data_IF_114053343282
#
_entry.id   IF_114053343282
#
_cell.length_a   1.000
_cell.length_b   1.000
_cell.length_c   1.000
_cell.angle_alpha   90.00
_cell.angle_beta   90.00
_cell.angle_gamma   90.00
#
_symmetry.space_group_name_H-M   'P 1'
#
loop_
_entity.id
_entity.type
_entity.pdbx_description
1 polymer ?
#
# COMPACT_ATOMS: atom_id res chain seq x y z
N UNK A 1 5.92 11.86 18.13
CA UNK A 1 5.07 11.40 16.65
C UNK A 1 5.24 9.78 17.45
N UNK A 2 3.86 8.89 17.43
CA UNK A 2 3.87 7.67 17.74
C UNK A 2 3.89 6.81 16.60
N UNK A 3 4.31 6.07 15.91
CA UNK A 3 4.89 5.04 15.09
C UNK A 3 4.20 3.76 15.23
N UNK A 4 3.55 2.97 15.13
CA UNK A 4 3.63 1.63 15.39
C UNK A 4 4.39 0.68 14.10
N UNK A 5 4.75 1.40 13.21
CA UNK A 5 5.56 0.83 12.24
C UNK A 5 6.96 1.79 12.16
N UNK A 6 8.00 0.46 12.45
CA UNK A 6 9.28 1.04 12.59
C UNK A 6 9.77 2.17 10.96
N UNK A 7 10.06 3.14 11.04
CA UNK A 7 10.23 4.21 9.98
C UNK A 7 11.65 4.09 8.65
N UNK A 8 12.38 3.06 9.49
CA UNK A 8 13.73 3.05 8.11
C UNK A 8 14.17 1.74 8.57
N UNK A 9 14.46 1.20 6.92
CA UNK A 9 14.90 2.43 6.24
C UNK A 9 13.82 2.36 5.36
N UNK A 10 13.20 3.73 4.61
CA UNK A 10 11.98 4.22 4.06
C UNK A 10 11.66 3.13 2.85
N UNK A 11 11.80 2.36 2.40
CA UNK A 11 11.89 1.16 1.47
C UNK A 11 11.03 -0.23 1.24
N UNK A 12 10.00 0.24 2.80
CA UNK A 12 9.78 -0.71 2.82
C UNK A 12 7.53 -0.88 2.92
N UNK A 13 7.42 0.14 2.84
CA UNK A 13 5.86 0.73 2.49
C UNK A 13 5.78 1.88 2.32
N UNK A 14 4.60 2.53 2.23
CA UNK A 14 3.92 3.69 1.83
C UNK A 14 3.94 4.27 3.34
N UNK A 15 3.59 3.40 4.27
CA UNK A 15 3.15 4.47 5.50
C UNK A 15 4.54 4.83 6.06
N UNK A 16 5.71 3.84 5.93
CA UNK A 16 6.79 4.04 6.48
C UNK A 16 7.40 5.34 5.81
N UNK A 17 7.60 5.28 4.28
CA UNK A 17 7.83 5.94 3.00
C UNK A 17 7.46 7.90 3.81
N UNK A 18 6.35 7.69 4.06
CA UNK A 18 5.30 8.81 4.55
C UNK A 18 5.80 9.07 5.75
N UNK A 19 6.25 8.75 6.97
CA UNK A 19 6.36 8.60 8.41
C UNK A 19 7.71 9.45 8.09
N UNK A 20 9.05 8.27 7.71
CA UNK A 20 10.32 8.70 7.05
C UNK A 20 10.43 10.16 7.36
N UNK A 21 10.13 10.60 5.71
CA UNK A 21 10.18 11.83 5.56
C UNK A 21 9.48 13.12 5.92
N UNK A 22 8.22 12.73 6.81
CA UNK A 22 7.74 13.77 7.53
C UNK A 22 8.50 13.81 8.99
N UNK A 23 8.82 12.76 8.96
CA UNK A 23 10.15 12.87 10.51
C UNK A 23 11.38 13.50 10.18
N UNK A 24 12.08 13.52 9.11
CA UNK A 24 13.18 14.10 8.23
C UNK A 24 12.87 15.96 8.08
N UNK A 25 11.96 15.61 7.58
CA UNK A 25 11.23 17.31 7.32
C UNK A 25 11.13 18.03 8.58
N UNK A 26 10.52 17.18 9.87
CA UNK A 26 10.30 17.76 10.92
C UNK A 26 11.19 17.87 11.69
N UNK A 27 12.32 17.31 12.04
CA UNK A 27 13.66 17.08 12.80
C UNK A 27 14.63 18.02 12.57
N UNK A 28 14.11 18.90 11.48
CA UNK A 28 15.07 20.14 10.82
C UNK A 28 14.40 21.25 11.46
N UNK A 29 13.24 21.38 12.00
CA UNK A 29 12.19 22.54 12.84
C UNK A 29 12.22 22.62 14.22
N UNK A 30 11.83 21.21 14.38
CA UNK A 30 11.23 21.01 15.91
C UNK A 30 12.08 19.64 16.57
N UNK A 31 11.94 19.20 17.96
CA UNK A 31 12.61 18.70 18.77
C UNK A 31 11.84 17.25 18.55
N UNK A 32 11.77 16.54 17.78
CA UNK A 32 11.21 15.07 17.62
C UNK A 32 11.38 14.01 18.41
N UNK A 33 10.27 13.84 19.05
CA UNK A 33 10.89 12.67 20.20
C UNK A 33 9.67 11.19 19.61
N UNK A 34 10.02 10.34 18.70
CA UNK A 34 9.81 9.24 18.74
C UNK A 34 9.56 8.04 18.96
N UNK A 35 8.55 7.81 19.24
CA UNK A 35 7.92 6.32 20.14
C UNK A 35 7.82 5.16 18.99
N UNK A 36 8.48 3.99 18.70
CA UNK A 36 8.25 3.23 17.82
C UNK A 36 8.23 1.71 18.10
N UNK A 37 7.75 0.91 17.00
CA UNK A 37 7.75 -0.59 17.40
C UNK A 37 9.09 -1.03 16.89
N UNK A 38 9.52 -1.88 17.36
CA UNK A 38 10.38 -2.75 16.23
C UNK A 38 10.24 -3.89 15.78
N UNK A 39 10.12 -4.04 14.65
CA UNK A 39 10.05 -5.67 13.98
C UNK A 39 11.04 -6.25 13.87
N UNK A 40 10.67 -7.61 14.01
CA UNK A 40 11.95 -8.26 13.76
C UNK A 40 13.04 -8.30 12.99
N UNK A 41 13.01 -7.94 12.00
CA UNK A 41 13.75 -7.60 11.15
C UNK A 41 14.76 -6.61 10.68
N UNK A 42 13.97 -5.28 11.77
CA UNK A 42 14.82 -4.25 12.55
C UNK A 42 16.40 -4.63 13.19
N UNK A 43 17.62 -4.34 12.72
CA UNK A 43 18.80 -4.37 13.25
C UNK A 43 18.85 -3.05 13.95
N UNK A 44 19.85 -3.54 14.97
CA UNK A 44 20.75 -1.84 15.88
C UNK A 44 21.11 -1.18 15.54
N UNK A 45 22.06 -1.32 14.21
CA UNK A 45 22.57 -0.68 12.87
C UNK A 45 21.42 0.48 12.80
N UNK A 46 20.55 -0.11 12.26
CA UNK A 46 18.83 0.96 11.74
C UNK A 46 18.43 1.71 12.98
N UNK A 47 18.16 1.48 13.92
CA UNK A 47 18.10 1.55 14.92
C UNK A 47 18.79 3.10 15.70
N UNK A 48 20.31 2.80 15.58
CA UNK A 48 21.33 4.03 16.19
C UNK A 48 21.40 5.00 14.78
N UNK A 49 20.95 4.43 13.29
CA UNK A 49 21.07 5.54 12.04
C UNK A 49 19.38 6.28 12.44
N UNK A 50 18.48 5.66 12.80
CA UNK A 50 17.24 6.17 13.02
C UNK A 50 17.95 7.30 14.44
N UNK A 51 17.88 7.12 15.35
CA UNK A 51 18.18 7.51 16.76
C UNK A 51 19.24 9.10 16.11
N UNK A 52 19.74 8.76 15.10
CA UNK A 52 20.66 10.43 14.90
C UNK A 52 19.44 11.31 14.09
N UNK A 53 18.64 11.07 13.42
CA UNK A 53 17.33 11.48 13.35
C UNK A 53 16.53 12.14 14.36
N UNK A 54 17.02 12.32 15.17
CA UNK A 54 15.60 12.68 16.30
C UNK A 54 16.26 13.00 17.69
N UNK A 55 15.40 13.81 18.49
CA UNK A 55 15.75 14.56 19.61
C UNK A 55 15.86 13.42 20.21
N UNK A 56 15.18 12.44 20.56
CA UNK A 56 14.47 11.39 20.89
C UNK A 56 13.67 10.28 20.80
N UNK A 57 14.83 9.07 20.98
CA UNK A 57 13.58 8.04 20.54
C UNK A 57 14.03 6.55 21.10
N UNK A 58 12.50 6.20 21.40
CA UNK A 58 11.90 4.95 21.68
C UNK A 58 11.62 4.10 21.08
N UNK A 59 12.03 2.84 21.73
CA UNK A 59 11.80 1.75 20.56
C UNK A 59 11.02 0.37 21.68
N UNK A 60 10.34 0.13 21.41
CA UNK A 60 9.55 -0.63 22.25
C UNK A 60 9.37 -1.90 21.61
N UNK A 61 9.21 -3.23 22.52
CA UNK A 61 9.32 -4.69 21.25
C UNK A 61 8.50 -4.76 20.98
N UNK A 62 7.60 -5.66 19.92
CA UNK A 62 6.56 -5.91 19.29
C UNK A 62 5.93 -6.94 20.35
N UNK A 63 4.37 -6.37 20.36
CA UNK A 63 4.02 -7.51 21.05
C UNK A 63 3.14 -8.28 20.60
N UNK A 64 3.57 -8.91 19.35
CA UNK A 64 2.96 -9.99 18.97
C UNK A 64 4.07 -10.71 18.45
N UNK A 65 5.57 -10.49 18.87
CA UNK A 65 6.83 -11.79 19.30
C UNK A 65 6.50 -11.65 20.94
N UNK A 66 6.70 -13.07 20.93
CA UNK A 66 6.62 -13.34 22.62
C UNK A 66 7.82 -12.98 23.37
N UNK A 67 8.64 -12.46 24.15
CA UNK A 67 9.92 -12.31 24.71
C UNK A 67 10.79 -13.70 24.90
N UNK A 68 11.71 -13.48 23.63
CA UNK A 68 12.36 -14.59 23.63
C UNK A 68 13.14 -15.12 25.13
N UNK A 69 13.14 -16.14 25.66
CA UNK A 69 13.66 -16.60 26.90
C UNK A 69 15.00 -15.52 26.70
N UNK A 70 15.40 -15.15 28.54
CA UNK A 70 16.89 -14.86 28.99
C UNK A 70 17.98 -15.76 28.31
N UNK A 71 19.12 -15.23 27.83
CA UNK A 71 19.96 -16.60 27.58
C UNK A 71 20.51 -16.68 28.06
N UNK A 72 20.28 -17.97 28.69
CA UNK A 72 20.50 -18.58 30.11
C UNK A 72 21.98 -18.78 29.93
N UNK A 73 23.35 -17.91 31.32
CA UNK A 73 24.56 -17.87 31.08
C UNK A 73 24.59 -19.54 31.71
N UNK A 74 24.93 -20.19 30.46
CA UNK A 74 25.34 -21.73 30.86
C UNK A 74 25.84 -22.11 29.06
N UNK A 75 27.23 -22.87 28.66
CA UNK A 75 27.47 -23.62 28.12
C UNK A 75 27.53 -23.56 26.75
N UNK A 76 29.03 -23.00 26.25
CA UNK A 76 29.34 -23.19 24.81
C UNK A 76 29.18 -25.09 24.44
N UNK A 77 27.81 -25.10 23.22
CA UNK A 77 28.23 -26.30 22.09
C UNK A 77 28.22 -25.58 20.71
N UNK A 78 29.24 -25.34 20.03
CA UNK A 78 29.01 -25.44 18.64
C UNK A 78 28.49 -26.48 17.87
N UNK A 79 27.41 -26.62 17.27
CA UNK A 79 27.44 -27.08 16.17
C UNK A 79 27.48 -26.18 14.96
N UNK A 80 28.43 -26.78 14.63
CA UNK A 80 28.90 -26.67 13.17
C UNK A 80 27.76 -27.27 12.41
N UNK A 81 26.81 -27.20 11.76
CA UNK A 81 25.84 -27.68 11.06
C UNK A 81 26.88 -27.22 9.30
N UNK A 82 27.56 -28.17 8.99
CA UNK A 82 27.83 -27.86 7.44
C UNK A 82 26.57 -27.54 6.95
N UNK A 83 27.27 -26.57 5.85
CA UNK A 83 26.15 -26.63 4.23
C UNK A 83 26.57 -27.87 3.39
N UNK A 84 25.44 -28.87 3.38
CA UNK A 84 25.66 -29.70 2.33
C UNK A 84 24.51 -29.19 1.28
N UNK A 85 24.77 -29.00 0.19
CA UNK A 85 24.34 -28.51 -0.97
C UNK A 85 23.03 -29.54 -1.48
N UNK A 86 22.22 -29.24 -1.61
CA UNK A 86 21.04 -29.75 -2.15
C UNK A 86 21.12 -29.75 -3.50
N UNK A 87 22.02 -30.80 -3.98
CA UNK A 87 21.62 -30.74 -5.74
C UNK A 87 20.45 -31.67 -6.03
N UNK A 88 19.59 -31.09 -6.95
CA UNK A 88 18.28 -31.67 -7.68
C UNK A 88 18.85 -33.06 -8.44
N UNK A 89 18.24 -34.14 -8.23
CA UNK A 89 18.37 -35.53 -8.98
C UNK A 89 18.48 -34.78 -10.65
N UNK A 90 19.54 -35.79 -11.04
CA UNK A 90 19.44 -35.71 -12.46
C UNK A 90 18.23 -36.40 -13.51
N UNK A 91 17.70 -35.22 -14.09
CA UNK A 91 16.41 -35.00 -15.22
C UNK A 91 17.00 -36.66 -16.56
N UNK A 92 16.30 -37.51 -15.77
CA UNK A 92 16.26 -38.67 -17.18
C UNK A 92 15.62 -38.19 -18.35
N UNK A 93 16.79 -38.69 -19.30
CA UNK A 93 16.66 -38.25 -20.65
C UNK A 93 15.21 -39.55 -21.42
N UNK A 94 14.79 -38.91 -22.39
CA UNK A 94 13.75 -39.96 -23.08
C UNK A 94 12.83 -40.24 -23.08
N UNK A 95 12.19 -39.29 -23.40
CA UNK A 95 10.60 -40.09 -24.47
C UNK A 95 10.01 -39.14 -25.33
N UNK A 96 9.99 -38.98 -26.63
CA UNK A 96 10.08 -38.18 -27.99
C UNK A 96 8.19 -37.85 -27.66
N UNK A 97 7.53 -36.80 -27.31
CA UNK A 97 5.83 -36.73 -27.89
C UNK A 97 6.42 -36.15 -29.28
N UNK A 98 5.36 -36.84 -30.20
CA UNK A 98 4.93 -36.25 -31.62
C UNK A 98 3.79 -35.34 -31.06
N UNK A 99 3.32 -34.62 -31.49
CA UNK A 99 1.93 -34.02 -31.59
C UNK A 99 1.22 -35.07 -32.55
N UNK A 100 -0.33 -35.09 -31.83
CA UNK A 100 -1.41 -35.66 -33.57
C UNK A 100 -1.39 -34.92 -34.43
N UNK A 101 -1.73 -35.24 -35.79
CA UNK A 101 -1.95 -34.84 -37.06
C UNK A 101 -3.52 -33.74 -37.00
N UNK A 102 -3.64 -32.71 -37.28
CA UNK A 102 -4.32 -31.74 -37.85
C UNK A 102 -5.67 -32.20 -38.61
N UNK A 103 -6.76 -32.31 -38.35
CA UNK A 103 -7.99 -32.76 -39.15
C UNK A 103 -8.22 -31.19 -39.95
N UNK A 104 -8.30 -31.86 -41.21
CA UNK A 104 -9.50 -30.44 -42.31
C UNK A 104 -10.65 -31.05 -42.29
N UNK A 105 -11.43 -29.92 -41.87
CA UNK A 105 -12.90 -30.07 -42.20
C UNK A 105 -13.85 -29.22 -41.91
N UNK A 106 -14.49 -27.88 -42.16
CA UNK A 106 -15.64 -28.15 -42.47
C UNK A 106 -16.49 -26.43 -41.32
N UNK A 107 -16.37 -24.97 -42.27
CA UNK A 107 -17.62 -24.27 -42.06
C UNK A 107 -18.21 -23.51 -41.26
N UNK A 108 -18.27 -22.41 -40.85
CA UNK A 108 -19.29 -21.86 -40.28
C UNK A 108 -20.09 -21.88 -38.89
N UNK A 109 -19.50 -20.26 -38.42
CA UNK A 109 -20.99 -19.63 -38.01
C UNK A 109 -20.58 -19.77 -36.28
N UNK A 110 -20.08 -18.72 -35.93
CA UNK A 110 -20.10 -18.77 -33.99
C UNK A 110 -19.51 -17.82 -33.31
N UNK A 111 -19.32 -16.80 -33.02
CA UNK A 111 -18.65 -16.29 -32.02
C UNK A 111 -18.35 -17.21 -30.32
N UNK A 112 -16.89 -17.07 -30.11
CA UNK A 112 -16.89 -17.67 -28.73
C UNK A 112 -17.68 -18.49 -27.85
N UNK A 113 -17.53 -19.98 -27.62
CA UNK A 113 -17.13 -20.38 -26.41
C UNK A 113 -15.85 -21.07 -26.13
N UNK A 114 -15.14 -20.99 -25.16
CA UNK A 114 -14.04 -21.92 -24.62
C UNK A 114 -12.95 -21.15 -24.24
N UNK A 115 -12.79 -20.71 -23.51
CA UNK A 115 -11.49 -19.87 -22.47
C UNK A 115 -12.26 -20.01 -20.81
N UNK A 116 -13.81 -20.64 -21.00
CA UNK A 116 -13.82 -20.34 -19.03
C UNK A 116 -13.62 -21.39 -18.72
N UNK A 117 -13.33 -22.68 -19.30
CA UNK A 117 -12.98 -23.82 -18.58
C UNK A 117 -11.82 -24.69 -18.03
N UNK A 118 -10.81 -23.85 -17.86
CA UNK A 118 -9.29 -24.05 -17.94
C UNK A 118 -9.25 -22.85 -16.19
N UNK A 119 -9.41 -22.32 -15.45
CA UNK A 119 -9.37 -21.26 -14.60
C UNK A 119 -10.46 -21.56 -13.30
N UNK A 120 -10.78 -22.66 -13.44
CA UNK A 120 -11.70 -23.24 -12.16
C UNK A 120 -11.18 -24.22 -11.36
N UNK A 121 -10.24 -25.30 -11.64
CA UNK A 121 -9.56 -26.01 -10.77
C UNK A 121 -8.33 -25.86 -10.30
N UNK A 122 -7.84 -24.44 -10.07
CA UNK A 122 -6.76 -24.09 -9.45
C UNK A 122 -6.91 -23.44 -8.21
N UNK A 123 -8.33 -23.67 -7.78
CA UNK A 123 -8.20 -22.25 -6.22
C UNK A 123 -9.53 -23.59 -5.36
N UNK A 124 -9.22 -25.24 -5.23
CA UNK A 124 -9.78 -26.70 -4.31
C UNK A 124 -8.31 -25.61 -3.13
N UNK A 125 -9.26 -25.39 -2.09
CA UNK A 125 -8.18 -25.55 -0.89
C UNK A 125 -7.86 -27.37 -0.77
N UNK A 126 -6.31 -27.04 -0.29
CA UNK A 126 -5.77 -28.40 0.11
C UNK A 126 -6.40 -28.99 0.43
N UNK A 127 -6.73 -30.92 0.16
CA UNK A 127 -7.60 -31.39 0.64
C UNK A 127 -7.55 -31.67 1.64
N UNK A 128 -8.78 -31.54 2.82
CA UNK A 128 -8.83 -31.54 4.28
C UNK A 128 -8.44 -33.19 4.47
N UNK A 129 -6.99 -33.33 4.52
CA UNK A 129 -6.51 -34.26 5.67
C UNK A 129 -7.37 -34.59 6.78
N UNK A 130 -8.05 -36.09 6.57
CA UNK A 130 -8.76 -36.48 7.92
C UNK A 130 -7.92 -37.12 8.48
N UNK A 131 -7.81 -36.00 10.15
CA UNK A 131 -6.71 -36.09 10.84
C UNK A 131 -6.62 -35.25 11.18
N UNK A 132 -7.81 -34.83 12.93
CA UNK A 132 -7.98 -34.18 13.72
C UNK A 132 -8.94 -33.44 13.96
N UNK A 133 -10.39 -33.56 14.50
CA UNK A 133 -11.26 -33.07 14.63
C UNK A 133 -10.89 -32.05 15.55
N UNK A 134 -9.78 -31.75 16.02
CA UNK A 134 -9.62 -30.90 17.56
C UNK A 134 -9.02 -29.33 16.58
N UNK A 135 -8.47 -29.51 15.76
CA UNK A 135 -7.98 -28.22 14.57
C UNK A 135 -8.77 -27.24 14.49
N UNK A 136 -10.08 -27.34 14.01
CA UNK A 136 -11.35 -26.50 12.83
C UNK A 136 -12.18 -26.12 14.32
N UNK A 137 -12.37 -26.56 15.13
CA UNK A 137 -13.07 -26.31 16.15
C UNK A 137 -12.39 -25.09 17.10
N UNK A 138 -11.47 -25.57 17.25
CA UNK A 138 -10.14 -24.12 18.63
C UNK A 138 -10.23 -22.80 16.86
N UNK A 139 -10.35 -23.23 15.78
CA UNK A 139 -10.00 -21.89 14.89
C UNK A 139 -11.39 -21.36 15.00
N UNK A 140 -12.71 -21.95 15.06
CA UNK A 140 -14.31 -21.27 14.52
C UNK A 140 -14.29 -20.51 16.23
N UNK A 141 -13.98 -20.99 16.96
CA UNK A 141 -14.05 -20.60 18.71
C UNK A 141 -13.30 -19.27 18.33
N UNK A 142 -11.83 -19.75 18.13
CA UNK A 142 -11.08 -18.23 18.00
C UNK A 142 -11.80 -17.30 16.75
N UNK A 143 -11.90 -17.56 15.86
CA UNK A 143 -13.02 -16.34 15.02
C UNK A 143 -14.09 -15.51 16.21
N UNK A 144 -14.74 -16.25 16.79
CA UNK A 144 -15.93 -15.94 17.22
C UNK A 144 -15.22 -15.10 18.75
N UNK A 145 -14.73 -15.19 19.17
CA UNK A 145 -13.88 -14.82 20.22
C UNK A 145 -13.19 -13.19 19.33
N UNK A 146 -12.89 -13.12 18.67
CA UNK A 146 -11.94 -11.99 18.06
C UNK A 146 -13.38 -11.12 18.00
N UNK A 147 -14.26 -10.99 17.12
CA UNK A 147 -15.91 -10.75 16.72
C UNK A 147 -16.12 -10.29 17.97
N UNK A 148 -16.32 -11.18 19.24
CA UNK A 148 -17.11 -10.88 20.23
C UNK A 148 -16.37 -9.62 20.96
N UNK A 149 -15.09 -9.73 20.79
CA UNK A 149 -14.11 -9.10 21.55
C UNK A 149 -14.12 -7.23 20.70
N UNK A 150 -14.19 -7.78 19.15
CA UNK A 150 -14.55 -6.04 18.26
C UNK A 150 -15.90 -5.67 19.02
N UNK A 151 -17.03 -6.45 19.22
CA UNK A 151 -18.49 -5.91 19.06
C UNK A 151 -18.09 -5.57 21.00
N UNK A 152 -17.37 -5.76 21.78
CA UNK A 152 -17.59 -5.13 23.13
C UNK A 152 -16.68 -4.34 23.03
N UNK A 153 -15.25 -4.36 22.96
CA UNK A 153 -14.22 -3.39 23.13
C UNK A 153 -14.54 -2.10 22.01
N UNK A 154 -15.13 -2.58 20.83
CA UNK A 154 -15.57 -1.74 19.65
C UNK A 154 -14.05 -1.34 19.15
N UNK A 155 -13.28 -2.11 19.41
CA UNK A 155 -11.92 -1.46 18.67
C UNK A 155 -11.46 -2.90 17.55
N UNK A 156 -11.24 -2.77 17.16
CA UNK A 156 -10.58 -3.77 15.54
C UNK A 156 -9.46 -4.47 16.22
N UNK A 157 -9.20 -5.94 16.01
CA UNK A 157 -8.58 -7.08 16.82
C UNK A 157 -7.27 -6.55 15.98
N UNK A 158 -6.39 -5.80 15.03
CA UNK A 158 -5.19 -5.95 14.56
C UNK A 158 -4.81 -4.48 15.61
N UNK A 159 -5.74 -3.70 15.29
CA UNK A 159 -5.30 -2.27 16.71
C UNK A 159 -5.12 -3.28 18.03
N UNK A 160 -5.94 -3.62 18.44
CA UNK A 160 -5.40 -4.62 19.57
C UNK A 160 -4.37 -5.39 20.00
N UNK A 161 -3.94 -5.92 18.93
CA UNK A 161 -2.91 -6.77 18.62
C UNK A 161 -1.68 -5.93 18.50
N UNK A 162 -1.58 -4.67 18.13
CA UNK A 162 -0.68 -3.90 18.33
C UNK A 162 -0.42 -2.91 19.35
N UNK A 163 -1.12 -3.19 20.48
CA UNK A 163 -0.79 -2.32 21.64
C UNK A 163 0.19 -2.55 22.66
N UNK A 164 1.04 -1.50 22.59
CA UNK A 164 2.09 -2.07 24.03
C UNK A 164 1.73 -1.13 25.32
N UNK A 165 1.73 -1.72 26.29
CA UNK A 165 1.40 -0.95 27.30
C UNK A 165 2.90 -0.42 28.31
N UNK A 166 3.96 -0.90 27.44
CA UNK A 166 5.38 0.02 27.90
C UNK A 166 4.76 1.53 27.10
N UNK A 167 4.81 1.31 25.84
CA UNK A 167 4.76 2.56 24.53
C UNK A 167 4.15 3.48 25.50
N UNK A 168 2.58 2.70 25.75
CA UNK A 168 1.62 3.83 26.60
C UNK A 168 2.01 4.48 27.42
N UNK A 169 2.27 3.74 28.28
CA UNK A 169 2.91 4.51 29.99
C UNK A 169 4.02 5.47 29.55
N UNK A 170 5.42 5.45 28.51
CA UNK A 170 6.25 6.39 28.14
C UNK A 170 5.18 7.55 27.37
N UNK A 171 4.23 7.20 26.79
CA UNK A 171 3.57 8.46 25.93
C UNK A 171 2.46 9.41 27.04
N UNK A 172 2.42 8.41 27.54
CA UNK A 172 1.11 9.19 29.00
C UNK A 172 2.30 10.22 30.00
N UNK A 173 3.62 9.37 30.27
CA UNK A 173 4.75 9.98 30.96
C UNK A 173 4.70 11.63 30.18
N UNK A 174 5.03 11.64 28.81
CA UNK A 174 5.92 13.06 28.41
C UNK A 174 4.52 14.04 27.96
N UNK A 175 3.52 13.30 28.20
CA UNK A 175 2.05 14.50 28.15
C UNK A 175 1.94 15.06 29.37
N UNK A 176 1.93 14.28 30.56
CA UNK A 176 1.95 14.25 31.80
C UNK A 176 2.97 15.59 32.27
N UNK A 177 4.04 15.25 31.95
CA UNK A 177 5.33 16.16 32.16
C UNK A 177 5.55 17.58 31.47
N UNK A 178 4.66 17.24 30.65
CA UNK A 178 4.33 18.94 29.73
C UNK A 178 5.89 18.90 28.96
N UNK A 179 6.02 17.66 28.11
CA UNK A 179 7.77 17.11 27.70
C UNK A 179 6.84 17.57 25.91
N UNK A 180 5.77 17.45 25.75
CA UNK A 180 5.36 17.88 24.25
C UNK A 180 4.64 18.66 23.89
N UNK A 181 4.70 19.30 23.18
CA UNK A 181 3.37 20.48 22.97
C UNK A 181 2.29 19.86 21.65
N UNK A 182 2.80 19.03 20.95
CA UNK A 182 2.29 18.14 19.90
C UNK A 182 2.44 16.66 19.84
N UNK A 183 1.15 15.99 19.70
CA UNK A 183 1.60 14.55 19.62
C UNK A 183 0.99 14.16 18.34
N UNK A 184 1.82 13.33 17.41
CA UNK A 184 1.37 13.19 15.91
C UNK A 184 0.94 11.42 16.17
N UNK A 185 -0.30 10.66 14.92
CA UNK A 185 -0.33 9.49 15.20
C UNK A 185 0.18 9.24 13.49
N UNK A 186 0.85 8.61 13.51
CA UNK A 186 1.86 7.83 12.02
C UNK A 186 0.60 6.87 11.36
N UNK A 187 -0.21 6.79 11.16
CA UNK A 187 -1.52 6.08 10.79
C UNK A 187 -2.35 5.57 11.71
N UNK A 188 -4.02 5.71 11.59
CA UNK A 188 -4.94 5.29 12.39
C UNK A 188 -4.45 4.60 13.31
N UNK A 189 -3.64 3.18 13.17
CA UNK A 189 -4.02 2.30 13.98
C UNK A 189 -3.09 2.95 15.79
N UNK A 190 -2.46 3.59 15.30
CA UNK A 190 -1.81 4.66 16.62
C UNK A 190 -2.79 4.90 17.40
N UNK A 191 -3.35 5.65 17.19
CA UNK A 191 -5.01 6.36 17.94
C UNK A 191 -5.61 5.52 19.06
N UNK A 192 -4.53 4.46 19.10
CA UNK A 192 -5.22 3.56 20.53
C UNK A 192 -4.39 4.13 22.00
N UNK A 193 -3.07 4.73 21.61
CA UNK A 193 -2.32 5.15 22.29
C UNK A 193 -2.44 6.88 22.80
N UNK A 194 -3.46 7.60 22.00
CA UNK A 194 -4.49 8.80 22.20
C UNK A 194 -5.00 8.69 23.36
N UNK A 195 -5.16 9.52 24.94
CA UNK A 195 -5.96 9.77 25.37
C UNK A 195 -6.88 10.57 24.83
N UNK A 196 -8.14 10.90 25.03
CA UNK A 196 -9.18 11.93 24.85
C UNK A 196 -8.87 12.90 25.45
N UNK A 197 -8.25 13.39 26.77
CA UNK A 197 -8.01 14.31 28.03
C UNK A 197 -6.88 14.92 27.08
N UNK A 198 -6.41 14.26 26.44
CA UNK A 198 -4.58 15.07 25.78
C UNK A 198 -5.02 16.17 24.85
N UNK A 199 -6.04 16.32 24.52
CA UNK A 199 -6.74 16.52 23.08
C UNK A 199 -6.81 18.61 23.87
N UNK A 200 -6.87 18.91 25.26
CA UNK A 200 -7.08 19.79 26.03
C UNK A 200 -5.77 20.22 26.62
N UNK A 201 -4.85 19.62 26.40
CA UNK A 201 -3.54 19.80 26.77
C UNK A 201 -2.37 20.25 25.46
N UNK A 202 -2.33 19.47 24.97
CA UNK A 202 -1.68 19.50 23.88
C UNK A 202 -2.32 19.32 22.63
N UNK A 203 -1.66 20.03 21.55
CA UNK A 203 -1.92 19.84 19.89
C UNK A 203 -1.99 18.04 19.56
N UNK A 204 -3.09 17.15 18.92
CA UNK A 204 -3.34 16.11 18.85
C UNK A 204 -3.81 15.77 16.92
N UNK A 205 -2.76 14.96 16.54
CA UNK A 205 -3.21 14.59 15.50
C UNK A 205 -2.63 13.54 14.50
N UNK A 206 -4.17 13.01 13.87
CA UNK A 206 -3.72 11.45 13.46
C UNK A 206 -3.92 11.85 11.64
N UNK A 207 -2.27 10.79 11.29
CA UNK A 207 -2.67 10.71 10.25
C UNK A 207 -3.33 10.06 9.48
N UNK A 208 -4.50 9.99 8.56
CA UNK A 208 -4.94 8.65 8.03
C UNK A 208 -4.73 9.10 6.94
N UNK A 209 -4.37 7.40 6.39
CA UNK A 209 -3.81 6.76 5.20
C UNK A 209 -5.02 7.20 4.33
N UNK A 210 -6.42 5.97 4.56
CA UNK A 210 -7.55 5.85 4.40
C UNK A 210 -8.21 5.68 5.48
N UNK A 211 -10.22 5.54 5.19
CA UNK A 211 -11.04 5.81 5.77
C UNK A 211 -11.10 3.85 5.80
N UNK A 212 -10.93 3.62 7.14
CA UNK A 212 -11.41 1.93 7.52
C UNK A 212 -13.04 1.27 7.13
N UNK A 213 -13.60 2.74 7.79
CA UNK A 213 -14.89 2.26 7.20
C UNK A 213 -15.07 3.05 6.07
N UNK A 214 -14.88 3.89 5.47
CA UNK A 214 -15.13 4.12 3.53
C UNK A 214 -14.60 3.05 2.86
N UNK A 215 -13.15 2.50 3.33
CA UNK A 215 -12.53 1.51 2.57
C UNK A 215 -13.48 0.28 2.48
N UNK A 216 -14.17 0.06 3.68
CA UNK A 216 -14.99 -1.29 3.42
C UNK A 216 -16.48 -1.17 3.22
N UNK A 217 -16.84 -0.23 3.25
CA UNK A 217 -18.13 0.40 2.14
C UNK A 217 -17.77 0.16 0.67
N UNK A 218 -16.73 0.82 0.47
CA UNK A 218 -16.57 0.96 -1.33
C UNK A 218 -16.31 -0.60 -1.94
N UNK A 219 -15.60 -1.23 -0.81
CA UNK A 219 -15.53 -2.83 -1.13
C UNK A 219 -16.58 -3.49 -1.27
N UNK A 220 -17.49 -3.14 -0.66
CA UNK A 220 -18.77 -3.95 -0.26
C UNK A 220 -20.05 -3.21 -1.79
N UNK A 221 -19.47 -2.22 -1.99
CA UNK A 221 -20.34 -1.16 -3.24
C UNK A 221 -20.11 -2.29 -4.48
N UNK A 222 -18.35 -2.32 -4.70
CA UNK A 222 -17.51 -2.38 -5.94
C UNK A 222 -17.48 -3.75 -6.10
N UNK A 223 -17.85 -4.96 -5.16
CA UNK A 223 -18.16 -6.06 -5.51
C UNK A 223 -16.94 -7.05 -5.18
N UNK A 224 -15.68 -6.05 -4.34
CA UNK A 224 -13.83 -6.40 -4.19
C UNK A 224 -13.90 -7.03 -2.97
N UNK A 225 -14.64 -7.02 -1.74
CA UNK A 225 -14.53 -7.49 -1.02
C UNK A 225 -14.11 -9.15 -0.81
N UNK A 226 -13.47 -9.67 -0.45
CA UNK A 226 -13.20 -11.10 -0.43
C UNK A 226 -14.06 -11.88 0.55
N UNK A 227 -14.58 -11.41 1.57
CA UNK A 227 -15.98 -11.66 2.39
C UNK A 227 -16.53 -10.98 2.74
N UNK A 228 -17.89 -10.98 1.70
CA UNK A 228 -18.67 -9.55 2.07
C UNK A 228 -19.93 -10.10 3.00
N UNK A 229 -20.39 -10.95 3.47
CA UNK A 229 -20.62 -10.85 4.61
C UNK A 229 -19.96 -10.55 6.12
N UNK A 230 -19.07 -10.99 6.29
CA UNK A 230 -17.94 -10.61 7.31
C UNK A 230 -17.96 -8.83 7.67
N UNK A 231 -17.43 -8.47 5.98
CA UNK A 231 -17.72 -7.15 5.70
C UNK A 231 -18.99 -6.04 6.39
N UNK A 232 -19.92 -6.75 5.37
CA UNK A 232 -21.06 -6.62 5.94
C UNK A 232 -21.16 -5.98 7.14
N UNK A 233 -21.09 -7.14 8.09
CA UNK A 233 -21.16 -7.34 9.86
C UNK A 233 -20.23 -6.27 10.45
N UNK A 234 -19.03 -6.13 9.79
CA UNK A 234 -18.37 -5.21 10.24
C UNK A 234 -18.54 -3.48 9.84
N UNK A 235 -18.96 -3.69 8.89
CA UNK A 235 -19.27 -1.91 8.89
C UNK A 235 -19.71 -1.11 9.87
N UNK A 236 -21.01 -1.51 10.46
CA UNK A 236 -21.47 -0.63 11.73
C UNK A 236 -20.52 -0.47 12.83
N UNK A 237 -19.45 -1.54 12.83
CA UNK A 237 -18.91 -1.89 13.97
C UNK A 237 -17.28 -0.49 13.56
N UNK A 238 -17.02 -0.87 12.48
CA UNK A 238 -15.76 -0.09 11.15
C UNK A 238 -16.29 1.35 12.02
N UNK A 239 -17.91 1.99 11.35
CA UNK A 239 -18.32 3.23 11.68
C UNK A 239 -18.19 3.69 13.32
N UNK A 240 -18.53 2.76 14.00
CA UNK A 240 -18.55 3.56 15.51
C UNK A 240 -17.11 3.47 16.10
N UNK A 241 -16.38 3.01 15.27
CA UNK A 241 -14.55 3.23 15.60
C UNK A 241 -13.60 3.98 15.28
N UNK A 242 -14.69 4.42 14.37
CA UNK A 242 -13.63 5.43 13.23
C UNK A 242 -14.34 6.57 14.14
N UNK A 243 -15.62 6.61 13.94
CA UNK A 243 -16.03 7.82 15.11
C UNK A 243 -15.38 8.31 17.15
N UNK A 244 -15.30 6.93 16.95
CA UNK A 244 -14.49 7.36 18.24
C UNK A 244 -13.47 8.05 17.96
N UNK A 245 -11.97 6.87 17.72
CA UNK A 245 -10.91 7.47 17.65
C UNK A 245 -11.22 9.13 16.85
N UNK A 246 -11.84 9.29 16.10
CA UNK A 246 -11.62 10.69 15.11
C UNK A 246 -11.63 11.83 16.05
N UNK A 247 -12.65 11.44 17.50
CA UNK A 247 -13.12 12.64 18.39
C UNK A 247 -11.99 12.68 19.22
N UNK A 248 -11.06 11.60 19.24
CA UNK A 248 -9.83 12.07 20.08
C UNK A 248 -8.84 13.23 20.10
N UNK A 249 -8.86 13.63 18.68
CA UNK A 249 -7.34 14.17 17.69
C UNK A 249 -8.08 15.76 17.89
N UNK A 250 -7.04 16.71 18.13
CA UNK A 250 -8.04 18.25 17.46
C UNK A 250 -7.49 18.66 16.20
N UNK A 251 -7.02 17.77 15.71
CA UNK A 251 -7.03 17.69 14.11
C UNK A 251 -7.04 16.32 13.63
N UNK A 252 -7.52 15.95 12.08
CA UNK A 252 -7.06 15.22 11.42
C UNK A 252 -6.43 15.41 10.04
N UNK A 253 -5.30 14.55 9.39
CA UNK A 253 -4.65 14.73 8.09
C UNK A 253 -5.24 13.38 7.45
N UNK A 254 -5.94 13.44 6.58
CA UNK A 254 -6.64 12.73 5.03
C UNK A 254 -5.29 13.01 4.18
N UNK A 255 -5.42 11.60 3.10
CA UNK A 255 -3.96 11.84 2.51
C UNK A 255 -4.89 12.46 0.98
N UNK A 256 -6.25 11.93 0.93
CA UNK A 256 -6.79 12.99 -0.52
C UNK A 256 -8.24 13.38 -0.02
N UNK A 257 -8.42 13.71 -0.95
CA UNK A 257 -9.75 14.55 -1.04
C UNK A 257 -10.89 13.75 -0.87
N UNK A 258 -11.14 12.59 -1.38
CA UNK A 258 -12.22 11.03 -1.00
C UNK A 258 -11.56 10.96 0.11
N UNK A 259 -11.00 10.83 0.68
CA UNK A 259 -10.75 9.92 2.23
C UNK A 259 -11.04 11.47 3.47
N UNK A 260 -11.27 12.55 2.50
CA UNK A 260 -11.82 13.44 3.71
C UNK A 260 -13.20 13.80 3.33
N UNK A 261 -13.75 13.31 2.62
CA UNK A 261 -15.47 13.66 2.01
C UNK A 261 -15.82 12.20 2.62
N UNK A 262 -15.06 10.99 2.72
CA UNK A 262 -15.56 9.71 3.14
C UNK A 262 -16.30 10.00 5.04
N UNK A 263 -14.72 10.59 5.56
CA UNK A 263 -14.40 11.33 7.20
C UNK A 263 -15.84 12.08 7.43
N UNK A 264 -15.66 12.86 6.38
CA UNK A 264 -17.10 14.26 6.97
C UNK A 264 -18.17 13.66 6.57
N UNK A 265 -18.56 12.84 6.05
CA UNK A 265 -19.80 11.93 5.71
C UNK A 265 -19.97 10.90 7.27
N UNK A 266 -18.86 10.05 7.59
CA UNK A 266 -18.79 9.67 8.60
C UNK A 266 -19.51 10.69 9.60
N UNK A 267 -18.70 11.18 10.16
CA UNK A 267 -19.07 12.65 11.26
C UNK A 267 -19.61 13.02 11.49
N UNK A 268 -20.63 13.54 10.09
CA UNK A 268 -21.55 14.56 10.35
C UNK A 268 -22.77 13.85 11.15
N UNK A 269 -23.39 14.55 11.66
CA UNK A 269 -24.43 13.51 12.78
C UNK A 269 -25.94 13.51 11.95
N UNK A 270 -26.47 12.28 11.91
CA UNK A 270 -27.52 12.17 11.43
C UNK A 270 -28.62 13.02 12.05
N UNK A 271 -29.05 13.73 11.48
CA UNK A 271 -30.31 15.12 12.13
C UNK A 271 -30.06 15.66 13.25
N UNK A 272 -29.79 16.65 13.71
CA UNK A 272 -30.05 17.51 15.11
C UNK A 272 -30.96 16.77 15.76
N UNK A 273 -30.55 15.73 16.19
CA UNK A 273 -31.34 15.57 17.85
C UNK A 273 -30.99 16.49 18.97
N UNK A 274 -32.66 17.48 19.17
CA UNK A 274 -32.52 18.44 20.42
C UNK A 274 -32.45 17.78 21.33
N UNK A 275 -30.97 18.24 22.31
CA UNK A 275 -30.47 18.05 23.55
C UNK A 275 -29.00 17.07 23.81
N UNK A 276 -28.82 16.61 22.30
CA UNK A 276 -27.74 15.87 23.11
C UNK A 276 -26.36 16.75 22.79
N UNK A 277 -25.62 16.62 23.41
CA UNK A 277 -24.49 17.41 23.16
C UNK A 277 -23.59 17.92 21.76
N UNK A 278 -23.12 18.41 21.10
CA UNK A 278 -22.37 18.40 19.83
C UNK A 278 -21.89 17.76 19.91
N UNK A 279 -21.60 16.55 19.08
CA UNK A 279 -20.17 15.22 18.66
C UNK A 279 -19.34 16.49 18.33
N UNK A 280 -17.92 17.05 18.82
CA UNK A 280 -16.80 17.15 18.36
C UNK A 280 -16.44 16.77 17.16
N UNK A 281 -16.70 17.57 15.43
CA UNK A 281 -15.82 16.77 14.76
C UNK A 281 -14.69 17.61 14.45
N UNK A 282 -13.42 17.12 14.57
CA UNK A 282 -12.01 17.67 14.30
C UNK A 282 -12.17 18.17 12.81
N UNK A 283 -11.32 19.00 12.67
CA UNK A 283 -10.97 19.96 11.18
C UNK A 283 -9.80 18.38 10.91
N UNK A 284 -10.28 18.18 9.47
CA UNK A 284 -9.76 17.35 8.51
C UNK A 284 -9.23 18.07 7.42
N UNK A 285 -7.37 18.11 7.31
CA UNK A 285 -7.02 18.74 6.08
C UNK A 285 -6.36 17.77 5.34
N UNK A 286 -6.15 18.28 4.32
CA UNK A 286 -5.78 17.15 2.78
C UNK A 286 -4.30 17.32 2.94
N UNK A 287 -3.56 16.42 2.95
CA UNK A 287 -1.99 16.87 3.47
C UNK A 287 -1.24 15.33 2.65
N UNK A 288 -1.24 15.82 0.60
CA UNK A 288 -1.27 14.13 -0.09
C UNK A 288 0.50 13.40 0.88
N UNK A 289 0.76 12.27 0.18
CA UNK A 289 1.99 11.94 -0.19
C UNK A 289 3.11 12.42 -0.46
N UNK A 290 4.06 12.85 -0.29
CA UNK A 290 5.26 13.42 -1.28
C UNK A 290 6.18 12.28 -2.66
N UNK A 291 6.81 12.46 -3.11
CA UNK A 291 7.99 11.58 -3.76
C UNK A 291 9.47 12.74 -3.38
N UNK A 292 10.62 11.83 -3.36
CA UNK A 292 11.87 12.30 -3.05
C UNK A 292 12.30 12.29 -4.78
N UNK A 293 12.57 13.28 -5.36
CA UNK A 293 12.88 13.92 -6.65
C UNK A 293 14.56 13.36 -7.12
N UNK A 294 15.29 13.42 -5.63
CA UNK A 294 17.21 12.58 -5.63
C UNK A 294 16.73 10.89 -6.34
N UNK A 295 16.04 10.28 -5.40
CA UNK A 295 15.76 8.85 -5.64
C UNK A 295 14.49 8.63 -6.94
N UNK A 296 13.74 9.58 -7.47
CA UNK A 296 13.38 9.75 -8.59
C UNK A 296 13.77 10.95 -9.56
N UNK A 297 15.14 11.26 -10.39
CA UNK A 297 15.56 11.94 -11.15
C UNK A 297 15.03 11.78 -12.79
N UNK A 298 14.31 13.31 -12.87
CA UNK A 298 13.38 13.26 -14.31
C UNK A 298 14.70 12.50 -15.59
N UNK A 299 14.09 11.79 -16.46
CA UNK A 299 14.74 10.91 -17.19
C UNK A 299 15.55 11.93 -18.49
N UNK A 300 16.31 11.97 -19.21
CA UNK A 300 17.32 12.67 -19.86
C UNK A 300 16.62 12.29 -21.58
N UNK A 301 16.08 11.01 -22.15
CA UNK A 301 16.29 10.62 -23.04
C UNK A 301 14.91 10.01 -23.05
N UNK A 302 13.80 10.09 -23.90
CA UNK A 302 12.67 9.19 -23.80
C UNK A 302 13.18 7.92 -24.60
N UNK A 303 12.45 6.76 -24.23
CA UNK A 303 13.14 5.48 -24.67
C UNK A 303 12.69 5.12 -26.04
N UNK A 304 11.34 5.43 -26.31
CA UNK A 304 10.69 5.17 -27.34
C UNK A 304 10.06 3.14 -27.15
N UNK A 305 9.69 3.14 -28.51
CA UNK A 305 9.48 1.67 -28.43
C UNK A 305 8.47 1.24 -27.41
N UNK A 306 7.57 -0.11 -27.29
CA UNK A 306 6.94 -0.72 -26.86
C UNK A 306 6.82 -1.26 -25.66
N UNK A 307 7.62 -0.62 -23.83
CA UNK A 307 7.65 -0.74 -23.56
C UNK A 307 7.03 -0.66 -22.22
N UNK A 308 6.07 -1.52 -21.80
CA UNK A 308 5.53 -1.18 -20.39
C UNK A 308 6.15 -1.64 -19.06
N UNK A 309 5.79 -0.77 -18.15
CA UNK A 309 6.34 -1.18 -16.48
C UNK A 309 5.22 -0.77 -15.43
N UNK A 310 5.03 -2.06 -14.48
CA UNK A 310 3.81 -1.55 -13.38
C UNK A 310 5.00 -2.06 -12.23
N UNK A 311 5.25 -1.00 -11.38
CA UNK A 311 5.77 -1.16 -9.73
C UNK A 311 4.80 -1.36 -8.60
N UNK A 312 5.26 -2.24 -7.68
CA UNK A 312 4.83 -2.28 -6.32
C UNK A 312 5.02 -3.27 -5.71
N UNK A 313 4.76 -3.79 -4.45
CA UNK A 313 5.00 -4.77 -3.56
C UNK A 313 4.15 -5.62 -4.35
N UNK A 314 4.78 -7.10 -4.53
CA UNK A 314 4.23 -7.97 -5.13
C UNK A 314 3.57 -9.38 -4.29
N UNK A 315 3.10 -8.63 -3.11
CA UNK A 315 2.84 -9.69 -2.03
C UNK A 315 1.31 -8.79 -1.60
N UNK A 316 0.89 -7.36 -2.06
CA UNK A 316 0.39 -6.72 -1.60
C UNK A 316 -0.85 -6.93 -2.68
N UNK A 317 -2.21 -7.80 -2.13
CA UNK A 317 -3.23 -7.59 -2.96
C UNK A 317 -3.43 -6.67 -4.00
N UNK A 318 -4.23 -5.45 -3.83
CA UNK A 318 -4.13 -4.58 -5.32
C UNK A 318 -2.56 -4.51 -6.48
N UNK A 319 -1.57 -5.19 -6.03
CA UNK A 319 -0.54 -4.80 -6.77
C UNK A 319 -0.46 -6.25 -7.16
N UNK A 320 -0.69 -7.08 -6.67
CA UNK A 320 -1.27 -8.47 -7.51
C UNK A 320 -2.41 -8.65 -8.38
N UNK A 321 -3.26 -7.81 -8.09
CA UNK A 321 -4.51 -7.54 -8.99
C UNK A 321 -4.07 -6.94 -10.52
N UNK A 322 -3.29 -5.77 -9.81
CA UNK A 322 -3.50 -4.70 -10.91
C UNK A 322 -2.03 -6.02 -12.05
N UNK A 323 -1.08 -6.56 -11.35
CA UNK A 323 0.11 -7.30 -11.91
C UNK A 323 -0.73 -8.00 -13.15
N UNK A 324 -1.50 -8.90 -12.95
CA UNK A 324 -2.77 -9.81 -13.12
C UNK A 324 -3.40 -9.23 -14.59
N UNK A 325 -4.49 -8.46 -14.14
CA UNK A 325 -5.30 -7.37 -14.44
C UNK A 325 -4.48 -7.14 -16.02
N UNK A 326 -2.88 -6.66 -16.09
CA UNK A 326 -1.90 -5.82 -17.09
C UNK A 326 -1.65 -7.04 -17.94
N UNK A 327 -1.19 -8.26 -17.38
CA UNK A 327 -0.40 -8.98 -17.69
C UNK A 327 -1.52 -10.00 -18.77
N UNK A 328 -2.60 -10.37 -18.26
CA UNK A 328 -4.00 -11.60 -18.95
C UNK A 328 -4.46 -10.69 -19.68
N UNK A 329 -5.15 -9.36 -19.56
CA UNK A 329 -6.06 -8.55 -20.46
C UNK A 329 -5.88 -7.62 -21.35
N UNK A 330 -4.63 -6.72 -20.76
CA UNK A 330 -4.45 -5.25 -21.50
C UNK A 330 -3.08 -5.65 -22.26
N UNK A 331 -2.01 -6.52 -21.89
CA UNK A 331 -0.92 -6.85 -22.92
C UNK A 331 -1.12 -7.68 -24.13
N UNK A 332 -2.07 -8.62 -24.14
CA UNK A 332 -2.16 -9.34 -25.34
C UNK A 332 -2.77 -8.80 -26.33
N UNK A 333 -3.42 -7.53 -26.44
CA UNK A 333 -3.97 -7.19 -27.50
C UNK A 333 -3.30 -6.13 -27.87
N UNK A 334 -2.15 -5.37 -27.05
CA UNK A 334 -1.14 -4.61 -27.51
C UNK A 334 -0.47 -6.00 -28.30
N UNK A 335 -0.04 -6.77 -28.14
CA UNK A 335 1.10 -7.45 -28.61
C UNK A 335 0.33 -7.89 -30.03
N UNK A 336 -0.86 -8.20 -30.31
CA UNK A 336 -1.10 -8.43 -31.44
C UNK A 336 -1.03 -7.55 -32.24
N UNK A 337 -0.87 -6.46 -31.88
CA UNK A 337 -0.66 -5.07 -32.81
C UNK A 337 1.24 -4.34 -32.76
N UNK A 338 1.21 -4.98 -31.78
CA UNK A 338 3.17 -4.92 -31.32
C UNK A 338 3.98 -6.00 -31.08
N UNK A 339 4.15 -6.66 -31.66
CA UNK A 339 4.97 -7.70 -31.08
C UNK A 339 5.94 -8.43 -30.10
N UNK A 340 6.28 -7.10 -30.76
CA UNK A 340 7.51 -6.85 -29.61
C UNK A 340 7.13 -5.93 -28.08
N UNK A 341 5.89 -5.73 -27.86
CA UNK A 341 5.61 -4.95 -26.68
C UNK A 341 5.42 -6.03 -25.68
N UNK A 342 6.40 -5.57 -24.78
CA UNK A 342 6.84 -6.03 -23.30
C UNK A 342 6.50 -5.31 -21.86
N UNK A 343 6.43 -6.20 -20.93
CA UNK A 343 6.02 -6.02 -19.19
C UNK A 343 6.93 -6.03 -18.37
N UNK A 344 7.23 -4.96 -17.53
CA UNK A 344 8.32 -5.31 -16.81
C UNK A 344 7.39 -5.22 -15.34
N UNK A 345 7.79 -6.51 -14.49
CA UNK A 345 7.15 -6.29 -13.08
C UNK A 345 8.09 -5.88 -12.18
N UNK A 346 7.66 -4.85 -11.61
CA UNK A 346 9.50 -4.57 -10.51
C UNK A 346 8.62 -4.44 -9.21
N UNK A 347 9.22 -5.29 -7.95
CA UNK A 347 8.94 -5.58 -6.57
C UNK A 347 8.78 -6.46 -6.23
N UNK A 348 9.22 -5.84 -4.65
CA UNK A 348 9.52 -6.72 -3.70
C UNK A 348 8.42 -8.09 -2.99
N UNK A 349 9.27 -9.09 -3.07
CA UNK A 349 8.38 -10.18 -2.28
C UNK A 349 7.18 -10.71 -3.42
N UNK A 350 7.27 -10.84 -4.98
CA UNK A 350 6.46 -11.98 -5.72
C UNK A 350 5.91 -12.93 -5.17
N UNK A 351 4.62 -13.22 -5.15
CA UNK A 351 4.16 -14.36 -4.87
C UNK A 351 3.74 -15.58 -5.94
N UNK A 352 3.75 -16.56 -5.99
CA UNK A 352 3.75 -17.66 -7.18
C UNK A 352 2.70 -17.51 -8.27
N UNK A 353 1.88 -16.60 -7.64
CA UNK A 353 0.75 -16.29 -8.70
C UNK A 353 1.35 -15.38 -9.86
N UNK A 354 2.10 -14.46 -9.14
CA UNK A 354 2.99 -13.14 -10.01
C UNK A 354 4.08 -13.63 -10.91
N UNK A 355 5.17 -14.93 -10.16
CA UNK A 355 5.85 -15.12 -10.46
C UNK A 355 5.91 -15.82 -12.29
N UNK A 356 4.32 -16.69 -11.62
CA UNK A 356 4.03 -17.54 -12.85
C UNK A 356 3.66 -16.51 -14.38
N UNK A 357 3.21 -15.32 -13.66
CA UNK A 357 3.16 -14.60 -14.95
C UNK A 357 4.38 -14.05 -15.46
N UNK A 358 5.88 -14.22 -15.62
CA UNK A 358 6.85 -14.24 -16.10
C UNK A 358 6.76 -15.34 -16.95
N UNK A 359 6.43 -16.63 -16.96
CA UNK A 359 6.81 -17.65 -17.90
C UNK A 359 5.64 -16.96 -19.35
N UNK A 360 4.68 -16.13 -19.52
CA UNK A 360 4.07 -15.65 -20.50
C UNK A 360 4.78 -14.58 -21.56
N UNK A 361 5.08 -14.82 -23.25
CA UNK A 361 5.45 -14.17 -23.85
C UNK A 361 5.45 -12.80 -23.31
N UNK A 362 6.49 -11.97 -23.31
CA UNK A 362 7.01 -10.09 -23.24
C UNK A 362 6.98 -9.73 -21.92
N UNK A 363 6.85 -10.84 -20.61
CA UNK A 363 6.80 -10.50 -19.41
C UNK A 363 8.34 -10.93 -18.68
N UNK A 364 8.39 -9.52 -17.84
CA UNK A 364 9.42 -9.86 -16.94
C UNK A 364 9.20 -9.16 -15.34
N UNK A 365 9.29 -10.79 -14.41
CA UNK A 365 9.00 -10.51 -13.10
C UNK A 365 10.58 -10.28 -12.26
N UNK A 366 11.08 -9.12 -12.03
CA UNK A 366 12.12 -8.18 -12.03
C UNK A 366 11.90 -8.94 -10.19
N UNK A 367 11.14 -9.16 -9.40
CA UNK A 367 11.36 -9.18 -8.05
C UNK A 367 12.21 -7.05 -7.19
N UNK A 368 12.46 -7.16 -6.00
CA UNK A 368 12.77 -6.39 -5.89
C UNK A 368 14.21 -5.56 -6.33
N UNK A 369 14.30 -4.46 -6.47
CA UNK A 369 15.24 -3.96 -7.13
C UNK A 369 16.15 -2.58 -6.26
N UNK A 370 17.29 -1.88 -6.30
CA UNK A 370 18.09 -0.94 -5.59
C UNK A 370 17.43 -0.02 -6.08
N UNK A 371 17.12 0.62 -7.05
CA UNK A 371 16.26 1.81 -7.72
C UNK A 371 15.43 1.50 -8.81
N UNK A 372 13.92 1.88 -8.31
CA UNK A 372 13.01 1.84 -9.35
C UNK A 372 12.66 2.71 -10.60
N UNK A 373 13.78 3.90 -10.17
CA UNK A 373 13.64 5.02 -11.57
C UNK A 373 14.65 3.98 -12.62
N UNK A 374 15.65 3.30 -12.45
CA UNK A 374 15.98 3.30 -13.41
C UNK A 374 15.34 2.59 -14.81
N UNK A 375 14.42 1.01 -14.18
CA UNK A 375 13.64 0.60 -14.63
C UNK A 375 12.58 1.67 -15.37
N UNK A 376 11.91 3.00 -14.35
CA UNK A 376 10.76 3.50 -14.76
C UNK A 376 11.47 4.60 -16.33
N UNK A 377 12.42 4.59 -16.43
CA UNK A 377 13.42 5.41 -17.31
C UNK A 377 13.48 4.44 -18.52
N UNK A 378 13.85 2.94 -18.67
CA UNK A 378 13.72 2.36 -19.72
C UNK A 378 12.16 2.12 -20.55
N UNK A 379 11.03 2.27 -19.74
CA UNK A 379 9.96 2.11 -19.90
C UNK A 379 9.41 3.49 -21.02
N UNK A 380 8.68 3.10 -22.01
CA UNK A 380 7.87 3.62 -22.87
C UNK A 380 6.72 4.13 -21.77
N UNK A 381 5.77 3.88 -20.99
CA UNK A 381 4.87 3.66 -20.34
C UNK A 381 4.80 2.98 -19.40
N UNK A 382 4.34 4.20 -17.88
CA UNK A 382 3.80 3.71 -16.91
C UNK A 382 2.71 2.71 -16.53
N UNK A 383 2.33 1.76 -16.35
CA UNK A 383 0.69 1.49 -16.31
C UNK A 383 0.19 1.18 -14.83
N UNK A 384 -0.68 2.15 -14.26
CA UNK A 384 -0.96 1.88 -13.12
C UNK A 384 -2.38 1.26 -12.91
N UNK A 385 -3.05 0.57 -13.41
CA UNK A 385 -4.36 0.06 -13.60
C UNK A 385 -4.96 -1.09 -12.65
N UNK A 386 -4.87 0.01 -11.24
CA UNK A 386 -5.28 -0.33 -9.92
C UNK A 386 -7.02 -0.57 -9.72
N UNK A 387 -7.49 -1.33 -9.57
CA UNK A 387 -8.94 -1.29 -9.47
C UNK A 387 -9.54 -1.74 -8.01
N UNK A 388 -8.57 -2.10 -6.81
CA UNK A 388 -8.70 -1.66 -5.66
C UNK A 388 -7.46 -1.23 -5.03
N UNK A 389 -8.40 -0.87 -3.32
CA UNK A 389 -6.76 0.04 -2.76
C UNK A 389 -7.50 0.95 -2.58
N UNK A 390 -6.91 1.81 -1.40
CA UNK A 390 -7.12 3.57 -1.40
C UNK A 390 -6.16 4.39 -1.27
N UNK A 391 -6.36 6.09 -1.04
CA UNK A 391 -5.31 6.49 -1.17
C UNK A 391 -4.64 6.72 -2.07
N UNK A 392 -3.40 7.88 -1.93
CA UNK A 392 -2.73 8.26 -3.48
C UNK A 392 -1.48 7.05 -3.63
N UNK A 393 -1.39 6.85 -4.70
CA UNK A 393 -0.76 5.91 -4.98
C UNK A 393 0.76 6.61 -5.47
N UNK A 394 1.73 6.32 -4.47
CA UNK A 394 2.83 6.39 -4.51
C UNK A 394 3.54 6.01 -6.38
N UNK A 395 3.39 4.99 -6.47
CA UNK A 395 4.29 4.60 -7.78
C UNK A 395 3.46 5.87 -8.98
N UNK A 396 2.78 6.37 -8.66
CA UNK A 396 1.93 6.91 -9.83
C UNK A 396 2.96 8.32 -9.59
N UNK A 397 2.90 8.94 -8.20
CA UNK A 397 4.07 9.86 -8.33
C UNK A 397 5.17 9.60 -8.94
N UNK A 398 5.93 8.18 -8.44
CA UNK A 398 7.61 8.12 -8.57
C UNK A 398 7.46 8.11 -10.37
N UNK A 399 6.32 7.71 -11.11
CA UNK A 399 6.48 7.67 -12.31
C UNK A 399 6.28 8.97 -13.10
N UNK A 400 5.65 10.02 -12.33
CA UNK A 400 5.55 11.34 -12.83
C UNK A 400 6.87 11.76 -12.60
N UNK A 401 7.46 11.93 -11.23
CA UNK A 401 8.95 12.25 -11.18
C UNK A 401 9.80 11.90 -11.93
N UNK A 402 9.61 10.40 -12.67
CA UNK A 402 10.72 10.13 -13.17
C UNK A 402 11.02 10.28 -14.86
N UNK A 403 9.65 11.21 -14.87
CA UNK A 403 9.22 11.23 -16.65
C UNK A 403 9.01 10.24 -17.52
N UNK A 404 8.38 9.24 -16.92
CA UNK A 404 7.66 8.49 -17.56
C UNK A 404 6.45 8.46 -17.92
N UNK A 405 5.81 8.91 -18.96
CA UNK A 405 4.25 8.82 -19.10
C UNK A 405 3.66 7.46 -18.08
N UNK A 406 2.27 8.57 -17.86
CA UNK A 406 1.36 7.12 -17.17
C UNK A 406 -0.09 7.28 -17.90
N UNK A 407 -0.38 5.94 -18.00
CA UNK A 407 -1.37 5.62 -18.06
C UNK A 407 -2.24 4.72 -16.46
N UNK A 408 -3.34 5.42 -16.26
CA UNK A 408 -4.35 4.74 -14.99
C UNK A 408 -5.44 4.65 -14.76
N UNK A 409 -5.67 3.75 -14.21
CA UNK A 409 -7.10 4.56 -13.69
C UNK A 409 -7.59 5.33 -12.75
N UNK A 410 -8.90 5.15 -12.24
CA UNK A 410 -9.28 6.47 -11.49
C UNK A 410 -8.86 6.24 -10.00
N UNK A 411 -8.74 5.11 -9.89
CA UNK A 411 -8.11 4.71 -8.44
C UNK A 411 -6.35 4.36 -8.69
N UNK A 412 -5.83 4.56 -10.07
CA UNK A 412 -4.30 4.95 -9.91
C UNK A 412 -4.10 6.33 -10.10
N UNK A 413 -4.93 7.16 -10.41
CA UNK A 413 -5.02 9.19 -10.20
C UNK A 413 -5.66 9.34 -8.79
N UNK A 414 -6.02 8.63 -8.22
CA UNK A 414 -6.83 9.02 -6.90
C UNK A 414 -5.87 10.23 -5.74
N UNK A 415 -6.44 11.09 -6.16
CA UNK A 415 -5.91 11.95 -5.15
C UNK A 415 -4.84 13.32 -5.50
N UNK A 416 -4.82 12.94 -7.10
CA UNK A 416 -3.61 13.34 -8.34
C UNK A 416 -4.60 14.45 -8.85
N UNK A 417 -4.13 15.67 -9.22
CA UNK A 417 -4.52 16.85 -9.93
C UNK A 417 -4.21 16.79 -10.92
N UNK A 418 -4.58 15.75 -11.74
CA UNK A 418 -4.06 15.24 -13.33
C UNK A 418 -4.84 15.51 -14.19
N UNK A 419 -6.44 16.39 -13.75
CA UNK A 419 -6.78 16.74 -15.27
C UNK A 419 -7.15 18.43 -14.67
N UNK A 420 -5.79 18.80 -15.13
CA UNK A 420 -5.58 20.45 -14.88
C UNK A 420 -6.14 21.44 -16.37
N UNK A 421 -7.20 21.04 -16.82
CA UNK A 421 -7.66 21.47 -18.07
C UNK A 421 -6.92 21.47 -19.77
N UNK A 422 -7.51 21.74 -20.47
CA UNK A 422 -6.86 21.40 -21.71
C UNK A 422 -5.42 21.28 -22.19
N UNK A 423 -4.89 22.19 -21.46
CA UNK A 423 -3.44 22.56 -22.10
C UNK A 423 -2.10 21.73 -21.33
N UNK A 424 -2.73 20.98 -20.34
CA UNK A 424 -1.74 20.34 -19.03
C UNK A 424 -2.23 18.79 -18.62
N UNK A 425 -2.83 18.10 -19.74
CA UNK A 425 -2.65 16.65 -19.07
C UNK A 425 -1.37 16.01 -18.61
N UNK A 426 -1.18 15.63 -17.76
CA UNK A 426 -0.38 14.76 -16.90
C UNK A 426 -0.11 13.45 -16.65
N UNK A 427 -1.28 12.63 -16.57
CA UNK A 427 -1.72 11.42 -17.10
C UNK A 427 -2.72 11.13 -18.27
N UNK A 428 -3.00 9.86 -18.70
CA UNK A 428 -3.73 9.49 -19.72
C UNK A 428 -5.03 8.10 -18.89
N UNK A 429 -6.35 8.64 -18.37
CA UNK A 429 -6.97 8.13 -17.93
C UNK A 429 -7.28 6.59 -18.46
N UNK A 430 -7.39 5.27 -17.85
CA UNK A 430 -8.36 4.35 -18.35
C UNK A 430 -8.53 3.15 -17.76
N UNK A 431 -10.06 2.98 -17.56
CA UNK A 431 -10.73 2.11 -16.42
C UNK A 431 -11.16 0.87 -17.17
N UNK A 432 -11.17 1.06 -18.54
CA UNK A 432 -11.66 -0.54 -19.32
C UNK A 432 -10.50 -0.91 -19.96
N UNK A 433 -10.15 -2.21 -20.04
CA UNK A 433 -9.32 -2.76 -21.51
C UNK A 433 -9.32 -1.90 -22.56
N UNK A 434 -9.77 -1.90 -23.39
CA UNK A 434 -9.80 -0.74 -24.80
C UNK A 434 -9.42 0.43 -24.70
N UNK A 435 -9.39 1.13 -23.45
CA UNK A 435 -9.30 1.80 -23.08
C UNK A 435 -7.99 2.19 -22.53
N UNK A 436 -7.79 1.34 -21.69
CA UNK A 436 -5.54 1.18 -21.75
C UNK A 436 -5.17 1.17 -23.01
N UNK A 437 -5.65 0.17 -24.13
CA UNK A 437 -5.07 -0.48 -24.91
C UNK A 437 -5.26 0.69 -25.81
N UNK A 438 -6.09 1.78 -26.08
CA UNK A 438 -6.30 3.06 -26.84
C UNK A 438 -5.23 3.82 -26.54
N UNK A 439 -5.10 3.95 -24.93
CA UNK A 439 -4.16 5.17 -24.11
C UNK A 439 -3.16 5.03 -24.63
N UNK A 440 -2.62 3.27 -24.68
CA UNK A 440 -0.80 2.70 -24.45
C UNK A 440 -0.71 2.81 -25.80
N UNK A 441 -1.44 2.79 -27.11
CA UNK A 441 -1.33 2.53 -28.27
C UNK A 441 -0.72 4.34 -28.05
N UNK A 442 -1.69 4.95 -28.49
CA UNK A 442 -1.15 6.61 -28.74
C UNK A 442 -0.03 6.89 -28.23
N UNK A 443 0.36 6.88 -26.75
CA UNK A 443 1.63 6.82 -26.15
C UNK A 443 2.92 6.04 -26.75
N UNK A 444 2.93 4.85 -27.92
CA UNK A 444 3.70 3.99 -28.57
C UNK A 444 3.76 5.01 -29.92
N UNK A 445 2.98 5.38 -30.68
CA UNK A 445 2.98 5.85 -32.07
C UNK A 445 3.46 7.45 -31.51
N UNK A 446 3.37 8.21 -30.69
CA UNK A 446 2.84 9.78 -30.66
C UNK A 446 4.48 10.41 -29.49
N UNK A 447 5.71 10.33 -29.99
CA UNK A 447 6.43 10.55 -29.10
C UNK A 447 6.10 12.20 -28.48
N UNK A 448 5.84 12.99 -29.08
CA UNK A 448 5.18 14.49 -28.80
C UNK A 448 4.33 14.61 -27.32
N UNK A 449 3.71 13.35 -27.59
CA UNK A 449 2.64 13.20 -26.72
C UNK A 449 2.94 12.67 -25.50
N UNK A 450 4.04 11.56 -25.70
CA UNK A 450 5.00 10.87 -24.33
C UNK A 450 5.22 12.26 -23.72
N UNK A 451 6.31 13.24 -24.73
CA UNK A 451 7.28 14.10 -24.21
C UNK A 451 6.22 15.45 -22.98
N UNK A 452 4.85 15.82 -24.12
CA UNK A 452 3.93 16.70 -22.96
C UNK A 452 3.73 16.06 -22.07
N UNK A 453 3.30 14.80 -21.91
CA UNK A 453 3.10 14.44 -20.51
C UNK A 453 3.98 14.42 -19.28
N UNK A 454 4.93 13.84 -20.05
CA UNK A 454 6.11 13.43 -18.96
C UNK A 454 6.75 14.95 -18.26
N UNK A 455 6.59 15.84 -19.08
CA UNK A 455 7.09 17.54 -18.59
C UNK A 455 6.55 18.00 -18.02
N UNK A 456 4.59 17.79 -17.95
CA UNK A 456 3.43 18.54 -17.25
C UNK A 456 3.63 17.47 -16.16
N UNK A 457 3.71 16.10 -16.02
CA UNK A 457 3.78 15.56 -14.79
C UNK A 457 4.70 15.76 -13.94
N UNK A 458 5.88 16.07 -14.00
CA UNK A 458 7.12 16.02 -13.55
C UNK A 458 6.91 17.65 -13.00
N UNK A 459 6.54 18.62 -13.62
CA UNK A 459 6.21 20.27 -13.35
C UNK A 459 4.72 19.79 -12.17
N UNK A 460 4.00 18.85 -12.17
CA UNK A 460 3.22 19.13 -11.16
C UNK A 460 3.56 18.44 -10.34
N UNK A 461 4.78 17.40 -9.62
CA UNK A 461 5.46 16.79 -8.95
C UNK A 461 5.95 17.66 -8.23
N UNK A 462 6.99 18.52 -9.00
CA UNK A 462 8.03 19.56 -8.17
C UNK A 462 6.82 20.87 -7.55
N UNK A 463 6.47 21.12 -8.27
CA UNK A 463 5.00 22.19 -7.55
C UNK A 463 4.66 21.84 -6.20
N UNK A 464 4.07 20.58 -6.32
CA UNK A 464 3.01 19.98 -5.11
C UNK A 464 3.35 18.97 -4.52
N UNK A 465 4.30 18.01 -5.29
CA UNK A 465 3.93 16.80 -4.54
C UNK A 465 5.74 16.05 -3.82
N UNK A 466 6.63 17.25 -3.38
CA UNK A 466 7.99 16.81 -3.00
C UNK A 466 7.35 16.59 -1.55
N UNK A 467 8.57 15.89 -1.14
CA UNK A 467 8.44 16.19 0.34
C UNK A 467 8.42 17.03 1.27
N UNK A 468 9.49 18.17 0.57
CA UNK A 468 9.47 20.12 1.14
C UNK A 468 8.29 20.54 1.19
N UNK A 469 7.00 20.06 0.17
CA UNK A 469 6.34 21.02 -0.05
C UNK A 469 4.86 20.77 1.05
N UNK A 470 5.03 19.16 0.80
CA UNK A 470 4.17 18.05 1.81
C UNK A 470 4.79 18.43 3.23
N UNK A 471 6.08 18.31 3.80
CA UNK A 471 6.71 18.53 5.08
C UNK A 471 6.12 19.75 5.38
N UNK A 472 6.37 21.33 4.87
CA UNK A 472 5.59 22.59 4.97
C UNK A 472 4.22 22.68 5.15
N UNK A 473 3.46 22.04 4.40
CA UNK A 473 2.16 21.94 4.67
C UNK A 473 1.78 21.29 6.32
N UNK A 474 2.69 20.26 6.41
CA UNK A 474 2.46 19.10 7.77
C UNK A 474 3.02 20.35 8.45
N UNK A 475 3.98 21.33 8.89
CA UNK A 475 4.68 22.20 9.38
C UNK A 475 3.50 22.97 9.79
N UNK A 476 3.28 24.13 9.13
CA UNK A 476 2.35 24.91 9.46
C UNK A 476 0.59 24.35 10.03
N UNK A 477 0.45 22.95 9.71
CA UNK A 477 -0.60 22.56 10.88
C UNK A 477 -0.35 22.21 12.15
N UNK A 478 0.77 22.08 12.33
CA UNK A 478 1.42 22.22 13.81
C UNK A 478 1.71 23.09 14.63
N UNK A 479 1.91 24.33 13.94
CA UNK A 479 1.89 25.71 14.38
C UNK A 479 0.36 26.35 15.06
N UNK A 480 0.32 26.53 15.73
CA UNK A 480 -0.68 27.62 16.80
C UNK A 480 -0.86 28.63 16.02
#
# INVERSE_FOLDING_TARGET
>A
MLSSTFPYPPSRGGTQVRTFNLLQYLSLRHDVILGTVRSPDVTDAQIDALRQQVAELAVFPNPQVPPQPPLGKGGLRLHQETEEGFLPPPLNKGEDFLPPPLNKGGTEGGLFPALNQGLEEGFLPPPLNKGGTEGGFSQIIGKFHRFGRFLLSGTPPNVLSSYSQAMQNWADELVTAGKCDAVTCEHSVNEIYVRPEWRQKVLTVANIHSSVWGTCREMLATGTSEKPLRDRLNLPLLARYEKRYCSKFSRIVATTSTDREQLLELLSPPVRVRGKQDFFVPPIDVIPNGVDLTQFPYRSIDPGGHTLIFAGAMNNLPNIDAARFLSLQILPPLQQRYPDATLTLVGASPVPSVLALGKLPGIQVVGRVQRVAEYLHQAAVCVVPMRIGFGIKNKTLEAMAAGTPVVASDRGLEGLAVDGGPQARRALRANKVHEYVEAITSLFENQQLRQDLSVSARSLVESQYTWDIIGRQYDRLLQF
#
